data_IF_044330763147
#
_entry.id   IF_044330763147
#
_cell.length_a   1.000
_cell.length_b   1.000
_cell.length_c   1.000
_cell.angle_alpha   90.00
_cell.angle_beta   90.00
_cell.angle_gamma   90.00
#
_symmetry.space_group_name_H-M   'P 1'
#
loop_
_entity.id
_entity.type
_entity.pdbx_description
1 polymer ?
#
# COMPACT_ATOMS: atom_id res chain seq x y z
N UNK A 1 -2.35 -5.52 -25.37
CA UNK A 1 -1.17 -4.28 -25.24
C UNK A 1 -1.30 -3.48 -24.34
N UNK A 2 -2.99 -2.81 -24.60
CA UNK A 2 -3.70 -1.56 -24.12
C UNK A 2 -3.97 -1.62 -22.85
N UNK A 3 -4.73 -3.01 -22.53
CA UNK A 3 -5.16 -3.89 -21.13
C UNK A 3 -4.39 -3.94 -20.86
N UNK A 4 -3.12 -4.26 -20.72
CA UNK A 4 -2.04 -4.50 -19.70
C UNK A 4 -1.03 -3.06 -18.82
N UNK A 5 -0.99 -2.07 -20.27
CA UNK A 5 -0.76 -0.72 -20.00
C UNK A 5 -2.15 -0.12 -19.17
N UNK A 6 -3.04 -0.71 -19.44
CA UNK A 6 -3.99 0.27 -18.54
C UNK A 6 -4.14 -0.30 -16.95
N UNK A 7 -3.53 -1.88 -17.20
CA UNK A 7 -4.03 -2.29 -15.88
C UNK A 7 -2.47 -1.78 -14.77
N UNK A 8 -1.49 -1.46 -15.53
CA UNK A 8 0.21 -0.74 -14.80
C UNK A 8 -0.75 0.63 -14.18
N UNK A 9 -0.82 1.55 -15.13
CA UNK A 9 -1.52 2.15 -14.65
C UNK A 9 -2.49 2.70 -13.45
N UNK A 10 -3.51 1.67 -13.29
CA UNK A 10 -4.61 1.52 -12.12
C UNK A 10 -3.53 0.81 -11.00
N UNK A 11 -2.69 0.30 -11.41
CA UNK A 11 -1.64 -0.48 -10.22
C UNK A 11 -0.98 0.88 -9.51
N UNK A 12 -0.67 1.48 -10.46
CA UNK A 12 -0.02 2.73 -9.36
C UNK A 12 -0.80 3.55 -9.14
N UNK A 13 -2.03 3.61 -9.34
CA UNK A 13 -3.06 4.46 -8.51
C UNK A 13 -3.28 3.94 -7.66
N UNK A 14 -3.83 2.47 -7.29
CA UNK A 14 -3.91 1.78 -6.17
C UNK A 14 -2.86 2.64 -4.91
N UNK A 15 -1.48 2.28 -5.58
CA UNK A 15 -0.62 2.15 -5.04
C UNK A 15 -0.52 3.43 -4.21
N UNK A 16 -0.42 5.07 -4.85
CA UNK A 16 -0.73 5.83 -4.51
C UNK A 16 -1.76 6.45 -3.87
N UNK A 17 -2.74 6.14 -4.17
CA UNK A 17 -4.48 5.87 -3.12
C UNK A 17 -4.17 6.00 -2.23
N UNK A 18 -3.26 4.89 -1.69
CA UNK A 18 -3.27 3.51 -0.63
C UNK A 18 -2.78 4.41 0.51
N UNK A 19 -1.71 5.08 -0.11
CA UNK A 19 -0.58 5.85 0.70
C UNK A 19 -1.32 7.12 0.85
N UNK A 20 -1.80 7.70 0.37
CA UNK A 20 -2.55 9.24 0.33
C UNK A 20 -4.12 9.44 1.34
N UNK A 21 -4.60 8.52 0.94
CA UNK A 21 -6.17 7.69 1.46
C UNK A 21 -5.39 7.84 3.44
N UNK A 22 -4.00 7.53 3.85
CA UNK A 22 -3.78 6.49 5.40
C UNK A 22 -3.21 8.13 5.79
N UNK A 23 -2.36 8.47 4.52
CA UNK A 23 -1.64 9.50 5.07
C UNK A 23 -2.17 11.37 5.39
N UNK A 24 -3.50 11.17 5.17
CA UNK A 24 -4.86 12.30 5.29
C UNK A 24 -5.17 12.38 6.99
N UNK A 25 -4.86 10.89 7.50
CA UNK A 25 -6.14 10.43 8.78
C UNK A 25 -4.46 10.90 9.53
N UNK A 26 -5.20 10.97 10.95
CA UNK A 26 -4.54 11.23 12.45
C UNK A 26 -4.36 9.34 13.07
N UNK A 27 -5.70 8.39 12.44
CA UNK A 27 -6.07 7.13 13.00
C UNK A 27 -6.13 6.84 12.35
N UNK A 28 -6.35 5.27 12.26
CA UNK A 28 -7.07 4.79 11.30
C UNK A 28 -7.85 3.73 12.22
N UNK A 29 -8.48 3.18 11.86
CA UNK A 29 -10.00 1.92 13.13
C UNK A 29 -9.85 0.73 11.57
N UNK A 30 -9.86 -0.20 12.30
CA UNK A 30 -10.77 -1.34 11.64
C UNK A 30 -11.33 -0.84 10.58
N UNK A 31 -12.71 -0.26 10.48
CA UNK A 31 -13.62 -0.07 9.61
C UNK A 31 -13.30 0.62 8.25
N UNK A 32 -12.48 1.78 8.96
CA UNK A 32 -11.80 2.78 8.10
C UNK A 32 -10.87 2.03 7.19
N UNK A 33 -10.18 1.12 7.23
CA UNK A 33 -8.82 0.16 6.97
C UNK A 33 -9.82 -0.66 5.63
N UNK A 34 -10.81 -1.11 6.23
CA UNK A 34 -11.62 -2.19 5.59
C UNK A 34 -12.23 -1.13 4.30
N UNK A 35 -12.80 0.03 4.67
CA UNK A 35 -13.36 1.08 4.02
C UNK A 35 -12.08 1.22 2.44
N UNK A 36 -10.78 1.54 2.98
CA UNK A 36 -9.86 2.28 2.15
C UNK A 36 -10.06 1.11 0.91
N UNK A 37 -9.38 -0.34 1.53
CA UNK A 37 -9.21 -1.44 0.98
C UNK A 37 -10.30 -2.09 -0.08
N UNK A 38 -11.49 -1.41 0.49
CA UNK A 38 -12.87 -1.79 -0.50
C UNK A 38 -12.54 -0.32 -2.35
N UNK A 39 -11.94 0.88 -1.55
CA UNK A 39 -12.25 1.80 -2.45
C UNK A 39 -11.10 1.45 -4.25
N UNK A 40 -9.82 0.57 -2.92
CA UNK A 40 -8.68 0.44 -3.72
C UNK A 40 -9.50 -0.85 -4.75
N UNK A 41 -9.95 -1.64 -4.40
CA UNK A 41 -10.34 -2.49 -5.43
C UNK A 41 -11.21 -1.67 -6.89
N UNK A 42 -12.01 -1.08 -6.23
CA UNK A 42 -13.09 -0.18 -7.06
C UNK A 42 -11.82 0.88 -8.29
N UNK A 43 -10.65 0.95 -7.62
CA UNK A 43 -10.00 1.48 -8.98
C UNK A 43 -9.52 0.54 -9.55
N UNK A 44 -9.01 -0.68 -9.34
CA UNK A 44 -8.83 -1.94 -10.02
C UNK A 44 -9.99 -2.59 -11.27
N UNK A 45 -10.96 -1.51 -10.91
CA UNK A 45 -12.23 -2.55 -11.92
C UNK A 45 -12.12 -1.87 -13.01
N UNK A 46 -12.29 -2.80 -14.79
CA UNK A 46 -13.02 -4.01 -14.38
C UNK A 46 -12.04 -5.47 -14.10
N UNK A 47 -10.83 -4.56 -13.49
CA UNK A 47 -10.08 -5.84 -13.53
C UNK A 47 -9.77 -6.84 -12.04
N UNK A 48 -10.00 -8.23 -11.95
CA UNK A 48 -10.44 -9.11 -10.79
C UNK A 48 -9.74 -8.42 -9.54
N UNK A 49 -10.51 -7.88 -8.20
CA UNK A 49 -9.64 -7.56 -6.97
C UNK A 49 -9.05 -8.77 -6.80
N UNK A 50 -9.07 -9.76 -6.45
CA UNK A 50 -8.52 -11.11 -6.14
C UNK A 50 -7.35 -11.29 -6.22
N UNK A 51 -7.01 -10.87 -7.49
CA UNK A 51 -5.36 -10.96 -7.93
C UNK A 51 -4.63 -9.84 -7.17
N UNK A 52 -5.29 -8.95 -6.70
CA UNK A 52 -4.71 -8.21 -6.31
C UNK A 52 -4.61 -7.71 -4.31
N UNK A 53 -2.66 -7.49 -4.21
CA UNK A 53 -1.74 -7.54 -3.03
C UNK A 53 -1.50 -6.44 -2.82
N UNK A 54 -2.19 -5.99 -1.15
CA UNK A 54 -2.56 -4.78 -1.00
C UNK A 54 -1.53 -4.88 0.83
N UNK A 55 -0.30 -4.29 0.74
CA UNK A 55 -0.01 -4.17 2.36
C UNK A 55 0.54 -2.31 2.63
N UNK A 56 -0.21 -1.92 3.48
CA UNK A 56 -0.09 -0.34 4.14
C UNK A 56 0.57 -0.08 5.27
N UNK A 57 2.06 -0.20 5.43
CA UNK A 57 2.72 -0.06 6.67
C UNK A 57 2.38 1.27 6.86
N UNK A 58 3.29 1.50 8.36
CA UNK A 58 3.53 3.03 9.05
C UNK A 58 5.09 2.57 9.76
N UNK A 59 5.90 3.09 8.33
CA UNK A 59 7.41 2.99 9.24
C UNK A 59 7.95 4.48 9.61
N UNK A 60 8.20 4.29 10.82
CA UNK A 60 8.79 5.11 12.22
C UNK A 60 10.13 5.18 12.03
N UNK A 61 10.81 6.32 12.08
CA UNK A 61 12.35 6.10 12.49
C UNK A 61 12.95 5.32 13.55
N UNK A 62 13.79 4.73 13.56
CA UNK A 62 14.27 4.03 14.59
C UNK A 62 16.17 4.36 14.86
N UNK A 63 16.27 5.53 14.51
CA UNK A 63 17.93 5.42 14.68
C UNK A 63 18.47 5.53 13.70
N UNK A 64 20.14 5.77 13.72
CA UNK A 64 20.92 5.43 12.31
C UNK A 64 20.65 5.36 10.74
N UNK A 65 19.56 6.26 10.52
CA UNK A 65 19.25 6.06 9.21
C UNK A 65 17.90 4.84 9.23
N UNK A 66 17.33 4.34 10.07
CA UNK A 66 16.48 2.83 9.55
C UNK A 66 15.39 3.16 10.50
N UNK A 67 14.59 2.72 9.57
CA UNK A 67 13.00 2.53 9.68
C UNK A 67 12.55 1.13 10.23
N UNK A 68 11.46 1.29 10.88
CA UNK A 68 11.27 0.01 11.79
C UNK A 68 9.43 0.02 11.17
N UNK A 69 8.89 -1.15 11.12
CA UNK A 69 7.10 -0.67 11.33
C UNK A 69 6.13 -0.55 12.03
N UNK A 70 6.09 0.46 12.68
CA UNK A 70 5.00 0.50 13.10
C UNK A 70 3.79 -0.19 13.71
N UNK A 71 3.12 -0.15 12.35
CA UNK A 71 1.80 -1.29 12.10
C UNK A 71 2.01 -1.61 10.55
N UNK A 72 1.53 -2.37 10.50
CA UNK A 72 0.82 -3.25 8.98
C UNK A 72 -0.13 -3.81 8.28
N UNK A 73 -1.32 -3.16 7.65
CA UNK A 73 -2.77 -3.89 7.49
C UNK A 73 -1.91 -4.56 5.71
N UNK A 74 -2.67 -5.46 5.31
CA UNK A 74 -2.71 -6.33 4.52
C UNK A 74 -4.10 -6.59 4.01
N UNK A 75 -4.08 -7.10 2.51
CA UNK A 75 -5.49 -6.84 1.47
C UNK A 75 -5.12 -8.34 1.04
N UNK A 76 -5.29 -9.31 1.03
CA UNK A 76 -5.06 -10.65 0.15
C UNK A 76 -3.97 -10.97 0.12
N UNK A 77 -2.99 -10.83 1.43
CA UNK A 77 -1.93 -11.04 1.52
C UNK A 77 -1.48 -11.18 3.32
N UNK A 78 -0.14 -10.95 3.71
CA UNK A 78 0.70 -11.14 4.58
C UNK A 78 1.42 -9.71 5.19
N UNK A 79 0.26 -8.88 6.07
CA UNK A 79 1.00 -7.89 6.82
C UNK A 79 2.33 -7.77 7.12
N UNK A 80 3.71 -6.79 7.12
CA UNK A 80 4.74 -6.64 7.68
C UNK A 80 5.06 -6.69 8.83
N UNK A 81 5.94 -7.69 9.79
CA UNK A 81 6.09 -7.77 11.25
C UNK A 81 6.52 -6.85 11.97
N UNK A 82 5.60 -5.89 12.67
CA UNK A 82 5.63 -5.23 13.02
C UNK A 82 7.16 -5.23 13.94
N UNK A 83 7.87 -4.15 14.23
CA UNK A 83 9.05 -4.02 14.36
C UNK A 83 10.03 -4.36 14.09
N UNK A 84 10.08 -4.57 12.32
CA UNK A 84 11.00 -5.36 11.48
C UNK A 84 11.61 -3.90 10.71
N UNK A 85 12.86 -4.37 10.47
CA UNK A 85 13.21 -2.99 9.54
C UNK A 85 12.92 -3.31 8.46
N UNK A 86 12.99 -2.01 7.92
CA UNK A 86 12.17 -1.88 6.44
C UNK A 86 13.45 -1.01 5.88
N UNK A 87 14.62 -1.67 4.65
CA UNK A 87 15.37 -0.29 3.81
C UNK A 87 14.14 -0.13 3.09
N UNK A 88 14.44 1.69 3.36
CA UNK A 88 13.79 2.46 2.10
C UNK A 88 14.72 3.59 1.81
N UNK A 89 14.56 4.46 0.70
CA UNK A 89 15.80 5.09 0.07
C UNK A 89 15.70 6.23 1.17
N UNK A 90 16.88 6.90 1.31
CA UNK A 90 17.36 7.96 2.55
C UNK A 90 16.74 9.06 1.68
N UNK A 91 16.22 10.12 3.23
CA UNK A 91 15.47 11.25 3.12
C UNK A 91 14.46 11.51 3.39
N UNK A 92 13.71 9.93 3.44
CA UNK A 92 12.11 10.28 3.32
C UNK A 92 11.48 10.34 4.70
N UNK A 93 12.64 9.97 6.06
CA UNK A 93 11.89 10.26 7.25
C UNK A 93 12.67 10.95 7.96
N UNK A 94 12.18 11.66 8.82
CA UNK A 94 12.93 12.56 9.66
C UNK A 94 13.08 11.80 11.14
N UNK A 95 14.01 12.65 11.53
CA UNK A 95 14.13 12.55 13.25
C UNK A 95 13.27 12.45 13.77
N UNK A 96 12.77 11.42 13.96
CA UNK A 96 11.51 11.22 15.09
C UNK A 96 9.83 11.20 14.17
N UNK A 97 10.34 10.80 12.90
CA UNK A 97 9.03 11.11 12.07
C UNK A 97 8.33 9.85 11.44
N UNK A 98 7.49 9.51 10.61
CA UNK A 98 7.26 8.88 9.83
C UNK A 98 6.99 8.74 8.50
N UNK A 99 6.72 7.20 7.69
CA UNK A 99 6.47 7.70 6.59
C UNK A 99 5.03 6.63 6.07
N UNK A 100 3.81 6.74 5.51
CA UNK A 100 3.45 5.71 5.21
C UNK A 100 3.63 4.67 4.06
N UNK A 101 4.10 3.49 3.26
CA UNK A 101 4.50 2.82 3.14
C UNK A 101 3.12 1.65 2.47
N UNK A 102 2.99 2.37 0.66
CA UNK A 102 2.24 1.43 0.20
C UNK A 102 2.69 0.30 -0.82
N UNK A 103 2.70 -0.76 -0.35
CA UNK A 103 2.91 -1.90 -1.43
C UNK A 103 1.76 -2.76 -2.17
N UNK A 104 1.85 -2.32 -3.73
CA UNK A 104 0.96 -3.42 -4.66
C UNK A 104 1.45 -4.15 -5.43
N UNK A 105 1.04 -5.67 -5.60
CA UNK A 105 1.26 -6.54 -6.33
C UNK A 105 0.08 -7.35 -6.93
N UNK A 106 -0.19 -6.75 -8.70
CA UNK A 106 -1.50 -7.73 -9.20
C UNK A 106 -0.57 -8.54 -10.02
N UNK A 107 -1.45 -9.49 -10.38
CA UNK A 107 -1.04 -10.47 -11.74
C UNK A 107 -2.03 -10.31 -12.64
N UNK A 108 -1.77 -9.92 -13.51
CA UNK A 108 -2.31 -9.18 -14.56
C UNK A 108 -2.69 -10.68 -15.67
N UNK A 109 -3.75 -11.06 -15.99
CA UNK A 109 -4.14 -12.06 -16.91
C UNK A 109 -4.87 -11.25 -18.12
N UNK A 110 -5.06 -11.99 -19.02
CA UNK A 110 -5.67 -11.21 -20.09
C UNK A 110 -6.67 -11.84 -20.44
N UNK A 111 -8.01 -10.79 -20.50
CA UNK A 111 -9.31 -11.68 -20.51
C UNK A 111 -9.44 -12.15 -21.58
N UNK A 112 -9.19 -12.20 -22.62
CA UNK A 112 -8.96 -13.24 -23.86
C UNK A 112 -8.13 -14.58 -23.60
N UNK A 113 -7.32 -14.42 -22.57
CA UNK A 113 -6.23 -15.73 -22.88
C UNK A 113 -5.34 -16.01 -23.70
N UNK A 114 -5.12 -14.90 -24.45
CA UNK A 114 -3.98 -14.46 -25.15
C UNK A 114 -2.86 -15.04 -24.77
N UNK A 115 -2.69 -14.52 -23.56
CA UNK A 115 -0.96 -14.55 -22.76
C UNK A 115 -0.59 -15.82 -22.93
N UNK A 116 0.53 -15.88 -23.51
CA UNK A 116 1.62 -16.89 -23.86
C UNK A 116 1.71 -17.44 -22.30
N UNK A 117 2.47 -16.36 -21.20
CA UNK A 117 3.43 -16.94 -20.74
C UNK A 117 2.48 -16.85 -19.05
N UNK A 118 1.05 -16.79 -19.64
CA UNK A 118 0.03 -17.04 -18.39
C UNK A 118 0.00 -15.56 -17.56
N UNK A 119 0.21 -14.81 -16.84
CA UNK A 119 0.35 -13.81 -16.00
C UNK A 119 1.53 -12.48 -15.95
N UNK A 120 1.09 -11.75 -16.37
CA UNK A 120 1.98 -10.45 -15.75
C UNK A 120 2.23 -9.91 -14.35
N UNK A 121 3.24 -10.00 -13.66
CA UNK A 121 3.48 -8.94 -12.51
C UNK A 121 3.36 -7.71 -12.63
N UNK A 122 2.13 -7.36 -11.96
CA UNK A 122 2.65 -6.22 -12.03
C UNK A 122 3.04 -5.36 -10.55
N UNK A 123 4.08 -4.58 -10.36
CA UNK A 123 4.43 -4.13 -8.89
C UNK A 123 4.34 -2.52 -8.81
N UNK A 124 4.38 -2.42 -7.59
CA UNK A 124 4.09 -0.79 -7.49
C UNK A 124 4.17 -0.77 -5.77
N UNK A 125 5.06 0.34 -5.78
CA UNK A 125 5.26 1.14 -4.41
C UNK A 125 5.06 2.72 -3.82
N UNK A 126 4.67 3.19 -3.16
CA UNK A 126 4.65 4.63 -2.90
C UNK A 126 5.12 5.04 -1.45
N UNK A 127 4.99 5.83 -1.57
CA UNK A 127 6.07 6.53 0.11
C UNK A 127 5.34 7.73 0.25
N UNK A 128 4.81 8.10 1.31
CA UNK A 128 4.05 9.66 1.63
C UNK A 128 4.19 9.80 3.28
N UNK A 129 4.57 11.17 3.25
CA UNK A 129 4.53 11.21 4.82
C UNK A 129 3.00 11.62 5.18
N UNK A 130 2.87 11.42 6.58
CA UNK A 130 1.84 11.99 6.81
C UNK A 130 1.71 13.62 7.04
N UNK A 131 0.34 14.03 7.11
CA UNK A 131 0.01 15.10 6.67
C UNK A 131 -0.72 16.27 7.66
N UNK A 132 -1.08 15.69 9.10
CA UNK A 132 -1.66 15.61 10.05
C UNK A 132 -1.06 15.86 11.15
N UNK A 133 -0.19 14.65 11.54
CA UNK A 133 0.59 13.90 12.57
C UNK A 133 1.96 13.34 12.06
N UNK A 134 2.58 13.19 13.30
CA UNK A 134 3.94 12.84 12.56
C UNK A 134 3.58 11.60 12.61
N UNK A 135 3.01 10.72 13.34
CA UNK A 135 2.73 9.25 13.08
C UNK A 135 1.14 8.54 12.76
N UNK A 136 1.18 8.44 12.10
CA UNK A 136 -0.67 7.93 12.01
C UNK A 136 -0.72 6.77 12.81
N UNK A 137 -1.55 6.58 13.64
CA UNK A 137 -2.03 5.82 14.61
C UNK A 137 -2.85 4.74 14.12
N UNK A 138 -2.86 3.58 14.41
CA UNK A 138 -3.28 2.10 14.12
C UNK A 138 -4.49 1.86 15.67
N UNK A 139 -5.96 1.66 15.00
CA UNK A 139 -6.48 1.21 16.51
C UNK A 139 -7.76 0.01 15.55
N UNK A 140 -8.17 -0.80 16.80
CA UNK A 140 -8.89 -1.66 16.23
C UNK A 140 -10.28 -1.02 16.37
N UNK A 141 -10.79 -0.01 17.52
CA UNK A 141 -12.16 -0.09 17.21
C UNK A 141 -12.56 1.33 17.70
N UNK A 142 -11.99 2.40 17.74
CA UNK A 142 -12.22 3.91 18.02
C UNK A 142 -11.84 4.45 16.42
N UNK A 143 -12.71 4.71 15.59
CA UNK A 143 -12.79 5.51 14.63
C UNK A 143 -13.16 7.49 14.81
#
# INVERSE_FOLDING_TARGET
>A
LSDALTAGAKTTAVAASAADLVAQDTKICNAEMNDIFSALDAIMFPYPGGNMHIVISSLIDAGNGTVKVAWSDAHNGSPRVVNSVVPIPSGLVDTGGSVIFAEVNYSYSSPTGKLIYGSIPLNDKFYMRPRRVSQVTRTATTC
#
